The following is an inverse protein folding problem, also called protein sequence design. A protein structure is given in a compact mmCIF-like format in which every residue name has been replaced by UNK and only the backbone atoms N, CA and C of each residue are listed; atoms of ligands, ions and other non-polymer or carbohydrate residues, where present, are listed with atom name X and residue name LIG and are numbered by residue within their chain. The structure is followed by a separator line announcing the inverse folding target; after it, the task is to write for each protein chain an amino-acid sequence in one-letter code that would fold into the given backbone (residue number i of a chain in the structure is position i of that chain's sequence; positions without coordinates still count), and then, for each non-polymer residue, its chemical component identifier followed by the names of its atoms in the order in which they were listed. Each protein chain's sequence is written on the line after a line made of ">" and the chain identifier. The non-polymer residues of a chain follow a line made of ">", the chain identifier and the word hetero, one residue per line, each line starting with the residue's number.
data_IF_057911005447
#
_entry.id   IF_057911005447
#
_cell.length_a   1.000
_cell.length_b   1.000
_cell.length_c   1.000
_cell.angle_alpha   90.00
_cell.angle_beta   90.00
_cell.angle_gamma   90.00
#
_symmetry.space_group_name_H-M   'P 1'
#
loop_
_entity.id
_entity.type
_entity.pdbx_description
1 polymer ?
#
# COMPACT_ATOMS: atom_id res chain seq x y z
N UNK A 1 29.11 -10.39 -0.63
CA UNK A 1 27.84 -10.00 0.17
C UNK A 1 25.89 -10.60 0.20
N UNK A 2 26.12 -11.08 -1.04
CA UNK A 2 24.85 -11.84 -1.07
C UNK A 2 24.96 -13.19 -0.03
N UNK A 3 25.75 -13.70 0.59
CA UNK A 3 26.03 -14.92 1.44
C UNK A 3 25.13 -14.29 2.93
N UNK A 4 25.08 -12.90 3.91
CA UNK A 4 25.00 -12.78 5.03
C UNK A 4 23.45 -12.26 4.75
N UNK A 5 22.73 -12.11 3.49
CA UNK A 5 21.87 -11.56 3.46
C UNK A 5 20.66 -12.88 3.44
N UNK A 6 21.14 -13.86 2.87
CA UNK A 6 20.09 -15.26 2.69
C UNK A 6 20.19 -15.82 4.64
N UNK A 7 20.68 -15.35 5.07
CA UNK A 7 20.27 -16.36 6.44
C UNK A 7 19.60 -15.74 7.55
N UNK A 8 18.80 -14.72 7.16
CA UNK A 8 17.54 -13.90 8.26
C UNK A 8 16.49 -13.39 7.10
N UNK A 9 16.40 -13.04 6.06
CA UNK A 9 15.54 -12.78 5.54
C UNK A 9 14.14 -13.57 4.60
N UNK A 10 14.50 -14.72 5.27
CA UNK A 10 13.70 -15.98 4.76
C UNK A 10 12.32 -16.19 4.66
N UNK A 11 11.51 -15.59 5.42
CA UNK A 11 9.63 -15.43 5.12
C UNK A 11 9.56 -14.63 4.21
N UNK A 12 9.99 -13.32 4.00
CA UNK A 12 8.83 -12.21 2.94
C UNK A 12 9.39 -12.85 1.40
N UNK A 13 11.04 -13.19 1.42
CA UNK A 13 11.33 -13.57 0.49
C UNK A 13 10.78 -15.19 0.03
N UNK A 14 10.32 -15.55 0.52
CA UNK A 14 9.98 -17.46 0.36
C UNK A 14 8.66 -16.80 0.18
N UNK A 15 7.66 -16.03 0.87
CA UNK A 15 6.03 -15.43 0.78
C UNK A 15 5.90 -14.85 -1.04
N UNK A 16 6.43 -14.19 -1.06
CA UNK A 16 6.97 -13.66 -2.48
C UNK A 16 7.00 -14.66 -3.55
N UNK A 17 8.11 -15.34 -3.53
CA UNK A 17 7.98 -16.49 -4.21
C UNK A 17 7.65 -17.73 -4.46
N UNK A 18 6.77 -18.12 -3.54
CA UNK A 18 5.50 -18.71 -3.57
C UNK A 18 4.10 -18.13 -4.11
N UNK A 19 4.11 -16.59 -3.96
CA UNK A 19 3.17 -15.59 -4.69
C UNK A 19 3.14 -15.64 -6.25
N UNK A 20 4.38 -16.21 -6.38
CA UNK A 20 4.67 -15.64 -7.89
C UNK A 20 4.64 -16.86 -8.42
N UNK A 21 4.74 -17.97 -7.69
CA UNK A 21 4.63 -19.32 -8.42
C UNK A 21 3.17 -19.35 -8.70
N UNK A 22 2.39 -19.59 -7.75
CA UNK A 22 1.37 -19.26 -7.65
C UNK A 22 0.12 -18.30 -9.07
N UNK A 23 0.81 -17.10 -9.16
CA UNK A 23 0.39 -16.48 -10.06
C UNK A 23 0.82 -16.96 -11.42
N UNK A 24 1.85 -17.44 -11.74
CA UNK A 24 2.10 -18.35 -12.86
C UNK A 24 1.61 -19.33 -13.21
N UNK A 25 1.17 -20.04 -12.44
CA UNK A 25 -0.02 -21.66 -12.37
C UNK A 25 -1.71 -21.47 -12.89
N UNK A 26 -1.83 -20.06 -11.86
CA UNK A 26 -3.92 -19.50 -11.68
C UNK A 26 -4.20 -20.56 -11.38
N UNK A 27 -4.21 -21.32 -10.38
CA UNK A 27 -5.01 -22.38 -9.95
C UNK A 27 -5.80 -21.88 -8.86
N UNK A 28 -6.88 -22.50 -8.40
CA UNK A 28 -8.02 -21.57 -7.57
C UNK A 28 -7.43 -22.72 -6.22
N UNK A 29 -7.45 -23.69 -5.99
CA UNK A 29 -6.88 -24.04 -4.88
C UNK A 29 -5.35 -23.76 -4.71
N UNK A 30 -4.54 -23.39 -5.47
CA UNK A 30 -3.06 -22.84 -4.79
C UNK A 30 -3.55 -21.17 -4.45
N UNK A 31 -4.43 -20.34 -4.84
CA UNK A 31 -5.10 -19.38 -4.60
C UNK A 31 -5.59 -19.39 -3.29
N UNK A 32 -6.47 -20.19 -2.51
CA UNK A 32 -6.72 -20.54 -1.39
C UNK A 32 -5.78 -20.55 -0.44
N UNK A 33 -4.91 -21.49 -0.96
CA UNK A 33 -3.93 -21.92 0.41
C UNK A 33 -2.99 -20.64 0.45
N UNK A 34 -2.77 -20.04 -1.02
CA UNK A 34 -1.47 -19.27 -0.38
C UNK A 34 -2.23 -17.65 -0.04
N UNK A 35 -3.67 -17.53 0.17
CA UNK A 35 -3.91 -16.09 0.98
C UNK A 35 -4.00 -16.94 2.19
N UNK A 36 -4.46 -18.02 2.77
CA UNK A 36 -4.60 -18.59 3.86
C UNK A 36 -3.40 -18.22 4.21
N UNK A 37 -2.40 -19.40 4.26
CA UNK A 37 -0.48 -19.19 4.22
C UNK A 37 -0.35 -17.80 5.27
N UNK A 38 -0.41 -17.00 3.84
CA UNK A 38 0.36 -15.47 4.23
C UNK A 38 -1.13 -14.26 5.13
N UNK A 39 -2.70 -14.73 5.39
CA UNK A 39 -2.95 -14.00 6.42
C UNK A 39 -2.74 -14.69 7.61
N UNK A 40 -2.28 -16.25 8.22
CA UNK A 40 -1.92 -17.00 9.18
C UNK A 40 -0.36 -15.93 9.55
N UNK A 41 0.54 -16.13 8.38
CA UNK A 41 1.63 -15.57 8.84
C UNK A 41 1.48 -14.01 9.01
N UNK A 42 0.37 -13.21 9.54
CA UNK A 42 0.50 -12.04 9.90
C UNK A 42 -0.63 -11.31 10.37
N UNK A 43 -1.82 -12.50 10.70
CA UNK A 43 -2.76 -12.32 11.82
C UNK A 43 -2.02 -13.23 12.77
N UNK A 44 -1.52 -13.96 12.83
CA UNK A 44 -0.23 -14.27 14.32
C UNK A 44 0.95 -13.62 14.66
N UNK A 45 1.30 -12.98 13.78
CA UNK A 45 2.63 -11.94 14.27
C UNK A 45 2.42 -10.40 13.54
N UNK A 46 2.97 -9.19 14.33
CA UNK A 46 2.75 -8.22 14.08
C UNK A 46 3.98 -7.72 14.40
N UNK A 47 4.37 -6.11 14.65
CA UNK A 47 5.94 -5.92 14.21
C UNK A 47 6.76 -6.24 13.57
N UNK A 48 6.23 -6.01 12.41
CA UNK A 48 7.45 -5.99 11.22
C UNK A 48 7.47 -4.89 10.52
N UNK A 49 8.91 -3.69 10.80
CA UNK A 49 8.85 -2.70 10.80
C UNK A 49 9.00 -1.78 11.74
N UNK A 50 8.79 -0.19 11.80
CA UNK A 50 8.86 0.70 12.76
C UNK A 50 7.50 1.32 13.57
N UNK A 51 6.81 1.77 12.20
CA UNK A 51 5.49 2.79 12.77
C UNK A 51 4.56 2.22 13.67
N UNK A 52 4.42 0.59 13.95
CA UNK A 52 3.55 0.14 15.02
C UNK A 52 4.32 0.64 16.66
N UNK A 53 5.72 0.72 16.51
CA UNK A 53 5.50 1.35 17.95
C UNK A 53 4.67 2.86 18.14
N UNK A 54 4.65 3.52 17.55
CA UNK A 54 3.82 5.01 17.48
C UNK A 54 2.42 4.60 17.77
N UNK A 55 1.83 3.75 17.13
CA UNK A 55 0.58 3.27 16.94
C UNK A 55 0.44 2.36 18.75
N UNK A 56 1.08 1.59 19.27
CA UNK A 56 1.68 0.65 20.48
C UNK A 56 1.53 1.68 21.50
N UNK A 57 2.18 2.60 21.05
CA UNK A 57 2.86 4.28 22.33
C UNK A 57 0.96 4.87 22.81
N UNK A 58 0.45 5.34 21.79
CA UNK A 58 -0.58 5.71 21.95
C UNK A 58 -1.58 4.77 22.42
N UNK A 59 -1.46 3.85 21.68
CA UNK A 59 -3.00 2.49 22.20
C UNK A 59 -2.52 2.36 24.04
N UNK A 60 -1.38 2.06 24.34
CA UNK A 60 -1.20 2.26 26.02
C UNK A 60 -1.44 3.17 27.16
N UNK A 61 -1.34 4.54 26.47
CA UNK A 61 -1.93 5.90 26.92
C UNK A 61 -2.84 6.21 25.99
N UNK A 62 -3.88 5.47 25.82
CA UNK A 62 -5.42 5.72 25.00
C UNK A 62 -5.97 6.92 25.55
N UNK A 63 -6.14 7.08 26.92
CA UNK A 63 -6.32 7.71 27.99
C UNK A 63 -6.15 9.02 28.15
N UNK A 64 -5.03 9.16 27.63
CA UNK A 64 -4.36 10.90 27.45
C UNK A 64 -4.95 11.75 26.70
N UNK A 65 -5.28 11.12 25.42
CA UNK A 65 -5.86 11.55 24.24
C UNK A 65 -7.67 11.45 24.15
N UNK A 66 -7.90 12.66 23.73
CA UNK A 66 -9.82 12.98 23.76
C UNK A 66 -9.93 13.48 22.16
N UNK A 67 -11.12 14.07 22.00
CA UNK A 67 -11.77 14.80 21.17
C UNK A 67 -10.77 16.07 20.33
N UNK A 68 -10.56 16.60 21.39
CA UNK A 68 -9.78 17.84 21.05
C UNK A 68 -8.18 17.54 20.52
N UNK A 69 -7.62 16.39 21.16
CA UNK A 69 -6.15 16.19 20.94
C UNK A 69 -5.76 14.64 20.09
N UNK A 70 -6.71 13.93 19.17
CA UNK A 70 -6.70 13.21 18.35
C UNK A 70 -5.00 13.02 18.34
N UNK A 71 -4.58 11.72 18.23
CA UNK A 71 -3.43 11.50 17.73
C UNK A 71 -3.27 10.85 16.26
N UNK A 72 -4.52 10.58 15.98
CA UNK A 72 -3.99 9.91 14.70
C UNK A 72 -6.31 10.05 14.24
N UNK A 73 -6.33 9.72 13.02
CA UNK A 73 -7.92 9.87 12.19
C UNK A 73 -8.78 9.05 13.34
N UNK A 74 -9.69 9.98 13.47
CA UNK A 74 -10.87 9.18 14.68
C UNK A 74 -10.95 7.62 14.02
N UNK A 75 -10.91 7.07 13.00
CA UNK A 75 -11.60 5.75 12.92
C UNK A 75 -10.80 4.93 13.36
N UNK A 76 -9.40 5.49 13.35
CA UNK A 76 -8.41 3.82 14.46
C UNK A 76 -8.46 4.68 15.92
N UNK A 77 -8.65 5.92 16.21
CA UNK A 77 -8.35 6.09 17.57
C UNK A 77 -9.56 5.76 18.25
N UNK A 78 -10.98 5.81 17.52
CA UNK A 78 -12.22 5.21 18.19
C UNK A 78 -11.84 3.64 18.53
N UNK A 79 -11.52 3.14 17.65
CA UNK A 79 -11.11 1.39 16.86
C UNK A 79 -10.36 1.10 18.56
N UNK A 80 -8.98 1.80 18.55
CA UNK A 80 -8.33 1.45 19.65
C UNK A 80 -8.99 1.87 21.31
N UNK A 81 -9.72 2.80 21.25
CA UNK A 81 -10.56 2.97 22.45
C UNK A 81 -11.46 1.93 22.69
N UNK A 82 -12.18 1.54 22.13
CA UNK A 82 -13.12 0.09 22.01
C UNK A 82 -12.68 -0.86 22.94
N UNK A 83 -11.17 -1.57 22.04
CA UNK A 83 -10.06 -2.46 22.05
C UNK A 83 -10.08 -2.18 23.59
N UNK A 84 -9.52 -1.02 24.38
CA UNK A 84 -9.00 -0.37 25.29
C UNK A 84 -10.47 -0.96 26.36
N UNK A 85 -11.29 -0.57 26.01
CA UNK A 85 -12.36 -0.42 27.58
C UNK A 85 -13.25 -1.55 27.85
N UNK A 86 -12.76 -2.65 26.63
CA UNK A 86 -13.51 -3.95 26.98
C UNK A 86 -12.00 -4.74 27.16
N UNK A 87 -10.91 -4.27 27.84
CA UNK A 87 -9.15 -4.85 28.46
C UNK A 87 -8.71 -5.74 27.27
N UNK A 88 -8.89 -5.44 26.28
CA UNK A 88 -7.88 -6.06 24.61
C UNK A 88 -6.85 -5.62 24.60
N UNK A 89 -5.73 -6.57 24.43
CA UNK A 89 -4.48 -5.52 24.24
C UNK A 89 -4.38 -5.54 22.69
N UNK A 90 -3.08 -4.94 22.63
CA UNK A 90 -2.97 -3.90 21.09
C UNK A 90 -2.61 -5.20 20.43
N UNK A 91 -2.20 -6.34 20.47
CA UNK A 91 -1.52 -7.37 19.96
C UNK A 91 -3.05 -8.16 18.64
N UNK A 92 -4.15 -8.28 19.80
CA UNK A 92 -5.39 -8.59 19.49
C UNK A 92 -5.61 -7.93 18.68
N UNK A 93 -5.72 -6.54 18.78
CA UNK A 93 -6.33 -5.38 17.65
C UNK A 93 -5.70 -5.23 16.15
N UNK A 94 -4.46 -5.39 16.28
CA UNK A 94 -3.53 -5.64 15.29
C UNK A 94 -4.19 -6.62 14.57
N UNK A 95 -4.10 -7.76 15.14
CA UNK A 95 -4.67 -9.34 14.39
C UNK A 95 -6.33 -9.41 13.80
N UNK A 96 -7.15 -8.69 14.15
CA UNK A 96 -8.62 -8.48 14.19
C UNK A 96 -8.07 -7.10 12.80
N UNK A 97 -7.46 -6.30 12.94
CA UNK A 97 -7.32 -5.34 11.41
C UNK A 97 -6.39 -5.98 10.37
N UNK A 98 -5.19 -7.14 10.71
CA UNK A 98 -4.75 -8.20 9.59
C UNK A 98 -6.31 -8.78 8.72
N UNK A 99 -7.00 -9.29 10.02
CA UNK A 99 -7.53 -10.39 9.48
C UNK A 99 -8.79 -9.57 8.30
N UNK A 100 -9.03 -8.44 9.07
CA UNK A 100 -10.08 -7.80 8.33
C UNK A 100 -9.44 -7.46 7.00
N UNK A 101 -7.94 -6.70 7.06
CA UNK A 101 -7.54 -6.63 5.82
C UNK A 101 -7.50 -8.17 4.63
N UNK A 102 -7.49 -9.22 5.25
CA UNK A 102 -6.97 -10.23 4.89
C UNK A 102 -7.98 -10.74 3.54
N UNK A 103 -9.69 -10.35 4.50
CA UNK A 103 -10.84 -10.63 4.18
C UNK A 103 -11.06 -9.53 3.17
N UNK A 104 -10.82 -8.59 3.04
CA UNK A 104 -10.91 -7.65 1.80
C UNK A 104 -10.32 -8.05 0.79
N UNK A 105 -8.69 -8.40 1.17
CA UNK A 105 -8.15 -8.84 -0.44
C UNK A 105 -9.17 -9.70 -0.65
N UNK A 106 -9.21 -10.96 -0.30
CA UNK A 106 -9.77 -12.30 -0.50
C UNK A 106 -11.15 -11.97 -1.26
N UNK A 107 -12.38 -10.85 -0.75
CA UNK A 107 -13.24 -10.89 -1.54
C UNK A 107 -13.29 -9.78 -2.69
N UNK A 108 -12.22 -8.76 -2.64
CA UNK A 108 -11.54 -8.61 -4.43
C UNK A 108 -11.13 -9.30 -4.77
N UNK A 109 -10.29 -10.52 -4.40
CA UNK A 109 -9.66 -11.54 -5.85
C UNK A 109 -10.24 -12.52 -6.22
N UNK A 110 -11.47 -12.91 -5.06
CA UNK A 110 -11.83 -14.06 -5.71
C UNK A 110 -13.24 -13.94 -6.81
N UNK A 111 -13.21 -12.44 -6.95
CA UNK A 111 -14.42 -11.98 -8.01
C UNK A 111 -13.59 -11.52 -9.71
N UNK A 112 -11.78 -12.04 -9.31
CA UNK A 112 -11.13 -11.90 -10.27
C UNK A 112 -11.04 -13.19 -11.21
N UNK A 113 -10.62 -12.94 -12.67
CA UNK A 113 -10.62 -13.99 -13.41
C UNK A 113 -9.26 -14.74 -12.99
N UNK A 114 -8.80 -13.71 -12.53
CA UNK A 114 -6.87 -14.26 -12.52
C UNK A 114 -6.35 -13.93 -10.88
N UNK A 115 -7.12 -14.70 -9.76
CA UNK A 115 -7.48 -14.79 -8.55
C UNK A 115 -6.17 -14.55 -7.96
N UNK A 116 -4.75 -15.64 -8.41
CA UNK A 116 -3.74 -15.67 -7.88
C UNK A 116 -2.71 -14.43 -8.09
N UNK A 117 -3.20 -13.90 -9.33
CA UNK A 117 -2.60 -12.63 -10.08
C UNK A 117 -2.88 -11.57 -9.17
N UNK A 118 -3.90 -11.42 -9.14
CA UNK A 118 -4.56 -10.50 -8.56
C UNK A 118 -3.93 -10.63 -6.85
N UNK A 119 -3.81 -11.37 -6.09
CA UNK A 119 -2.97 -11.62 -5.07
C UNK A 119 -1.59 -10.88 -4.72
N UNK A 120 -1.23 -11.54 -6.08
CA UNK A 120 0.90 -11.02 -6.18
C UNK A 120 0.76 -9.60 -6.42
N UNK A 121 0.00 -9.38 -7.11
CA UNK A 121 0.26 -8.03 -7.80
C UNK A 121 -0.14 -6.79 -6.33
N UNK A 122 -1.14 -6.98 -5.51
CA UNK A 122 -1.38 -6.60 -4.36
C UNK A 122 -0.55 -6.83 -3.08
N UNK A 123 0.11 -7.76 -3.03
CA UNK A 123 1.37 -8.21 -1.84
C UNK A 123 2.79 -7.84 -2.20
N UNK A 124 2.82 -7.93 -3.77
CA UNK A 124 4.06 -7.53 -4.03
C UNK A 124 4.58 -5.67 -4.02
N UNK A 125 3.22 -5.13 -4.12
CA UNK A 125 3.18 -3.34 -4.05
C UNK A 125 2.78 -3.33 -2.86
N UNK A 126 1.99 -3.70 -1.93
CA UNK A 126 1.69 -3.63 -0.73
C UNK A 126 2.14 -4.67 0.53
N UNK A 127 2.60 -5.42 0.61
CA UNK A 127 2.95 -6.46 1.45
C UNK A 127 3.75 -5.71 2.71
N UNK A 128 4.68 -4.90 1.91
CA UNK A 128 5.89 -4.32 2.90
C UNK A 128 5.35 -3.02 3.57
N UNK A 129 4.31 -2.77 2.67
CA UNK A 129 4.08 -1.26 3.65
C UNK A 129 3.08 -0.74 4.18
N UNK A 130 1.90 -1.64 3.44
CA UNK A 130 0.78 -1.52 4.24
C UNK A 130 0.31 -2.36 5.02
N UNK A 131 0.93 -3.76 4.66
CA UNK A 131 0.75 -4.73 5.66
C UNK A 131 1.39 -5.10 7.05
N UNK A 132 2.92 -4.10 7.08
CA UNK A 132 4.05 -4.42 8.08
C UNK A 132 3.99 -2.73 9.10
N UNK A 133 3.48 -2.24 7.84
CA UNK A 133 4.11 -0.70 8.76
C UNK A 133 2.99 0.44 8.96
N UNK A 134 2.03 0.69 7.68
CA UNK A 134 0.99 1.69 7.79
C UNK A 134 -0.62 1.27 8.21
N UNK A 135 -0.31 0.52 9.29
CA UNK A 135 -1.36 0.34 9.90
C UNK A 135 -3.39 0.87 9.39
N UNK A 136 -2.85 2.78 9.68
CA UNK A 136 -3.84 3.52 9.08
C UNK A 136 -4.64 3.46 7.67
N UNK A 137 -3.29 3.39 6.74
CA UNK A 137 -3.73 3.49 5.66
C UNK A 137 -3.72 2.08 4.79
N UNK A 138 -3.69 0.93 5.75
CA UNK A 138 -3.79 -0.67 5.44
C UNK A 138 -5.26 -0.98 5.53
N UNK A 139 -6.02 -0.11 6.96
CA UNK A 139 -7.37 -0.39 7.06
C UNK A 139 -8.01 0.51 5.83
N UNK A 140 -7.73 1.93 5.78
CA UNK A 140 -8.27 2.93 4.44
C UNK A 140 -8.51 2.31 3.35
N UNK A 141 -7.24 1.71 2.92
CA UNK A 141 -7.34 0.65 1.72
C UNK A 141 -8.44 -0.63 1.67
N UNK A 142 -7.98 -1.31 2.66
CA UNK A 142 -9.11 -2.47 2.55
C UNK A 142 -9.97 -2.31 2.74
N UNK A 143 -11.22 -1.03 3.56
CA UNK A 143 -12.37 -0.71 3.04
C UNK A 143 -12.89 -0.38 1.60
N UNK A 144 -11.79 0.47 0.99
CA UNK A 144 -11.72 0.87 -0.66
C UNK A 144 -11.92 -0.41 -1.25
N UNK A 145 -11.28 -1.65 -0.92
CA UNK A 145 -10.98 -2.66 -1.46
C UNK A 145 -11.89 -3.86 -1.29
N UNK A 146 -12.61 -3.88 -0.08
CA UNK A 146 -13.60 -4.43 -0.01
C UNK A 146 -14.73 -4.32 -0.58
N UNK A 147 -14.96 -2.74 -1.15
CA UNK A 147 -16.49 -2.37 -1.34
C UNK A 147 -16.28 -2.01 -2.82
N UNK A 148 -14.77 -2.37 -3.58
CA UNK A 148 -14.64 -2.21 -5.27
C UNK A 148 -15.70 -1.80 -5.88
N UNK A 149 -16.39 -3.37 -6.09
CA UNK A 149 -17.43 -3.55 -6.64
C UNK A 149 -18.75 -2.26 -6.85
N UNK A 150 -18.77 -1.19 -5.84
CA UNK A 150 -19.92 -0.36 -6.25
C UNK A 150 -19.49 0.59 -7.28
N UNK A 151 -17.99 0.96 -7.08
CA UNK A 151 -16.80 1.57 -8.79
C UNK A 151 -17.15 0.87 -10.05
N UNK A 152 -17.02 -0.26 -9.75
CA UNK A 152 -17.41 -1.23 -11.28
C UNK A 152 -18.67 -1.01 -11.43
N UNK A 153 -19.94 -1.36 -10.66
CA UNK A 153 -21.33 -0.91 -10.71
C UNK A 153 -21.86 -0.21 -11.57
N UNK A 154 -21.08 1.39 -11.01
CA UNK A 154 -21.38 2.63 -11.09
C UNK A 154 -22.55 3.72 -10.09
N UNK A 155 -22.67 2.26 -8.65
CA UNK A 155 -22.96 3.17 -7.27
C UNK A 155 -22.91 4.13 -7.04
N UNK A 156 -23.01 5.58 -7.84
CA UNK A 156 -21.65 6.21 -7.12
C UNK A 156 -22.03 7.13 -5.80
N UNK A 157 -22.97 6.94 -5.37
CA UNK A 157 -23.39 7.80 -4.46
C UNK A 157 -22.96 6.59 -2.89
N UNK A 158 -23.18 5.38 -2.78
CA UNK A 158 -22.63 4.17 -2.08
C UNK A 158 -21.19 4.46 -1.68
N UNK A 159 -20.44 4.19 -3.43
CA UNK A 159 -18.90 4.62 -3.29
C UNK A 159 -18.40 6.14 -2.71
N UNK A 160 -18.99 7.11 -2.96
CA UNK A 160 -19.19 8.13 -2.16
C UNK A 160 -18.81 7.99 -1.00
N UNK A 161 -19.91 7.88 -0.05
CA UNK A 161 -19.90 7.54 1.22
C UNK A 161 -18.74 6.65 1.82
N UNK A 162 -18.64 5.56 1.16
CA UNK A 162 -17.00 4.86 1.25
C UNK A 162 -15.56 5.46 1.32
N UNK A 163 -15.90 6.21 0.68
CA UNK A 163 -14.73 6.72 0.69
C UNK A 163 -14.57 7.81 1.60
N UNK A 164 -15.54 8.37 2.26
CA UNK A 164 -15.62 9.12 3.21
C UNK A 164 -15.41 8.54 4.63
N UNK A 165 -16.01 7.04 4.80
CA UNK A 165 -15.65 6.18 5.84
C UNK A 165 -14.11 5.67 5.95
N UNK A 166 -13.58 5.47 4.74
CA UNK A 166 -12.26 5.17 4.86
C UNK A 166 -11.24 6.24 5.15
N UNK A 167 -11.84 7.24 4.38
CA UNK A 167 -10.78 8.99 5.44
C UNK A 167 -10.86 8.97 6.47
N UNK A 168 -11.85 8.69 7.18
CA UNK A 168 -11.64 8.30 8.60
C UNK A 168 -10.46 7.26 9.27
N UNK A 169 -10.09 6.71 8.63
CA UNK A 169 -8.81 6.08 8.75
C UNK A 169 -7.74 6.42 8.02
N UNK A 170 -7.43 7.21 6.77
CA UNK A 170 -6.69 7.94 6.75
C UNK A 170 -6.71 8.72 5.20
N UNK A 171 -6.49 9.83 5.22
CA UNK A 171 -7.19 11.02 4.60
C UNK A 171 -6.63 10.62 2.95
N UNK A 172 -6.21 10.09 2.92
CA UNK A 172 -5.15 9.68 1.61
C UNK A 172 -6.29 8.63 0.24
N UNK A 173 -7.14 8.18 1.37
CA UNK A 173 -8.20 8.04 0.91
C UNK A 173 -9.23 8.39 -0.25
N UNK A 174 -8.99 9.71 0.22
CA UNK A 174 -9.43 10.55 -0.87
C UNK A 174 -9.64 10.87 -2.48
N UNK A 175 -8.01 10.22 -2.70
CA UNK A 175 -7.39 9.99 -4.13
C UNK A 175 -8.59 9.29 -4.88
N UNK A 176 -8.94 8.15 -4.40
CA UNK A 176 -10.23 7.26 -4.45
C UNK A 176 -11.52 7.83 -5.48
N UNK A 177 -11.80 9.28 -4.98
CA UNK A 177 -12.37 10.32 -6.32
C UNK A 177 -11.70 10.01 -7.52
N UNK A 178 -10.80 10.08 -8.13
CA UNK A 178 -10.21 9.73 -9.42
C UNK A 178 -10.84 8.51 -10.07
N UNK A 179 -11.41 7.44 -9.04
CA UNK A 179 -11.78 6.58 -10.11
C UNK A 179 -13.03 6.58 -10.79
N UNK A 180 -13.70 7.41 -10.52
CA UNK A 180 -14.84 8.35 -11.40
C UNK A 180 -14.52 8.19 -12.86
N UNK A 181 -13.59 9.47 -13.10
CA UNK A 181 -12.70 9.34 -14.17
C UNK A 181 -12.16 8.74 -14.54
N UNK A 182 -11.42 7.69 -13.80
CA UNK A 182 -10.49 6.71 -14.56
C UNK A 182 -11.17 5.43 -14.79
N UNK A 183 -12.38 5.51 -14.66
CA UNK A 183 -12.74 4.16 -15.30
C UNK A 183 -14.01 4.68 -16.53
N UNK A 184 -13.83 5.79 -17.24
CA UNK A 184 -14.03 6.37 -18.13
C UNK A 184 -13.19 5.72 -19.46
N UNK A 185 -13.95 5.02 -20.49
CA UNK A 185 -13.38 4.03 -21.97
C UNK A 185 -13.46 4.85 -22.79
N UNK A 186 -12.49 6.01 -22.64
CA UNK A 186 -12.04 7.04 -23.88
C UNK A 186 -10.73 6.81 -25.00
N UNK A 187 -9.75 5.89 -24.78
CA UNK A 187 -8.84 6.01 -25.57
C UNK A 187 -7.86 6.38 -25.30
N UNK A 188 -6.69 6.72 -26.01
CA UNK A 188 -5.52 7.79 -25.89
C UNK A 188 -5.69 8.59 -25.57
N UNK A 189 -6.52 9.81 -26.17
CA UNK A 189 -6.52 11.20 -25.68
C UNK A 189 -7.35 11.15 -23.70
N UNK A 190 -7.66 10.21 -23.27
CA UNK A 190 -8.12 10.15 -22.35
C UNK A 190 -7.03 9.93 -21.14
N UNK A 191 -6.29 9.15 -22.06
CA UNK A 191 -4.60 8.93 -20.81
C UNK A 191 -4.17 10.40 -20.74
N UNK A 192 -3.84 10.65 -22.17
CA UNK A 192 -3.37 12.06 -21.85
C UNK A 192 -3.83 12.99 -20.85
N UNK A 193 -5.10 13.38 -20.95
CA UNK A 193 -6.13 14.69 -20.22
C UNK A 193 -5.83 13.77 -18.92
N UNK A 194 -5.88 12.42 -18.65
CA UNK A 194 -6.14 11.68 -17.07
C UNK A 194 -4.49 12.78 -16.76
N UNK A 195 -3.07 11.88 -17.41
CA UNK A 195 -2.00 12.63 -17.33
C UNK A 195 -1.49 13.68 -16.68
N UNK A 196 -2.27 14.89 -17.66
CA UNK A 196 -2.55 16.21 -17.22
C UNK A 196 -2.72 16.86 -16.19
N UNK A 197 -4.05 15.77 -15.85
CA UNK A 197 -5.05 16.13 -14.45
C UNK A 197 -4.20 15.82 -13.23
N UNK A 198 -3.23 14.62 -13.31
CA UNK A 198 -2.28 14.10 -12.31
C UNK A 198 -1.21 15.11 -12.20
N UNK A 199 -1.02 15.80 -12.93
CA UNK A 199 0.58 16.57 -12.78
C UNK A 199 0.07 17.85 -12.13
N UNK A 200 -1.11 18.61 -12.93
CA UNK A 200 -2.09 19.23 -12.07
C UNK A 200 -2.12 19.24 -10.60
N UNK A 201 -2.44 17.98 -10.13
CA UNK A 201 -3.06 17.87 -9.22
C UNK A 201 -1.62 17.52 -7.93
N UNK A 202 -0.82 17.00 -8.82
CA UNK A 202 0.75 17.42 -7.99
C UNK A 202 1.34 18.29 -7.84
N UNK A 203 1.25 19.25 -8.33
CA UNK A 203 1.41 20.86 -8.66
C UNK A 203 1.19 21.57 -7.53
N UNK A 204 -0.36 21.51 -7.42
CA UNK A 204 -1.06 21.85 -6.70
C UNK A 204 -1.10 21.23 -5.08
N UNK A 205 -0.31 20.57 -5.10
CA UNK A 205 -0.85 19.49 -3.78
C UNK A 205 1.22 20.09 -3.09
N UNK A 206 1.97 20.41 -4.02
CA UNK A 206 3.52 20.93 -3.57
C UNK A 206 3.16 22.21 -3.29
N UNK A 207 2.35 23.57 -4.22
CA UNK A 207 2.26 24.54 -3.56
C UNK A 207 2.01 24.70 -2.11
N UNK A 208 0.42 23.87 -2.05
CA UNK A 208 -0.17 23.96 -0.72
C UNK A 208 1.14 23.37 0.41
N UNK A 209 1.49 22.10 0.08
CA UNK A 209 2.62 21.58 1.33
C UNK A 209 4.02 22.83 1.61
N UNK A 210 4.44 23.58 0.44
CA UNK A 210 5.06 24.62 0.75
C UNK A 210 4.65 25.87 1.34
N UNK A 211 3.77 25.75 1.24
CA UNK A 211 2.98 26.80 1.98
C UNK A 211 1.70 26.72 2.79
N UNK A 212 1.23 26.31 3.74
CA UNK A 212 0.56 25.48 4.50
C UNK A 212 -0.79 26.65 4.61
N UNK A 213 -0.30 27.78 4.97
CA UNK A 213 -0.94 29.21 5.21
C UNK A 213 -2.30 29.37 4.51
N UNK A 214 -1.97 28.77 3.25
CA UNK A 214 -3.17 29.27 1.89
C UNK A 214 -4.25 28.53 2.12
N UNK A 215 -4.60 27.58 3.54
CA UNK A 215 -5.46 26.47 3.38
C UNK A 215 -5.80 26.46 5.04
N UNK A 216 -4.94 27.24 5.65
CA UNK A 216 -5.28 27.95 7.00
C UNK A 216 -6.53 28.07 7.70
N UNK A 217 -7.79 28.39 6.77
CA UNK A 217 -9.22 28.60 7.00
C UNK A 217 -9.75 27.00 7.16
N UNK A 218 -8.71 25.85 6.70
CA UNK A 218 -9.24 24.46 7.02
C UNK A 218 -8.32 23.46 7.36
N UNK A 219 -8.68 24.00 9.28
CA UNK A 219 -7.72 23.61 10.08
C UNK A 219 -7.38 22.12 10.27
N UNK A 220 -8.02 21.25 9.60
CA UNK A 220 -7.47 19.88 9.68
C UNK A 220 -6.56 19.87 8.30
N UNK A 221 -6.38 20.49 7.45
CA UNK A 221 -6.00 20.27 6.35
C UNK A 221 -4.82 20.89 6.24
N UNK A 222 -4.81 22.58 6.71
CA UNK A 222 -3.84 23.17 7.60
C UNK A 222 -2.50 21.98 8.30
N UNK A 223 -3.10 21.52 9.34
CA UNK A 223 -2.47 20.77 10.89
C UNK A 223 -1.89 19.86 9.95
N UNK A 224 -2.37 18.85 9.17
CA UNK A 224 -1.76 17.72 8.21
C UNK A 224 -0.23 18.70 7.28
N UNK A 225 -0.26 19.30 6.62
CA UNK A 225 0.33 20.02 6.10
C UNK A 225 1.30 20.83 6.81
N UNK A 226 1.62 21.24 7.97
CA UNK A 226 2.46 21.99 8.39
C UNK A 226 3.39 20.42 9.22
N UNK A 227 2.01 19.31 9.38
CA UNK A 227 3.27 17.94 10.06
C UNK A 227 3.48 17.53 9.17
N UNK A 228 3.45 17.44 8.00
CA UNK A 228 4.19 16.29 6.66
C UNK A 228 5.40 17.59 6.74
N UNK A 229 5.47 18.64 6.48
CA UNK A 229 6.16 19.87 6.14
C UNK A 229 7.40 19.78 7.45
N UNK A 230 6.84 19.51 9.12
CA UNK A 230 7.98 19.56 9.80
C UNK A 230 8.73 18.35 10.12
N UNK A 231 7.63 16.73 9.81
CA UNK A 231 8.38 15.84 9.54
C UNK A 231 9.41 14.99 8.56
N UNK A 232 9.58 16.08 7.52
CA UNK A 232 9.91 15.89 6.34
C UNK A 232 10.77 16.78 6.12
N UNK A 233 12.16 16.91 6.10
CA UNK A 233 13.00 18.41 6.00
C UNK A 233 13.55 18.05 4.40
N UNK A 234 13.42 16.49 3.85
CA UNK A 234 13.72 16.58 2.37
C UNK A 234 12.61 17.53 1.64
N UNK A 235 12.75 18.65 0.91
CA UNK A 235 12.52 19.45 0.12
C UNK A 235 11.73 17.92 -0.90
N UNK A 236 11.06 18.74 -2.05
CA UNK A 236 10.95 17.84 -3.08
C UNK A 236 12.52 17.45 -4.03
N UNK A 237 12.05 15.05 -3.45
CA UNK A 237 12.82 14.80 -4.48
C UNK A 237 14.50 15.48 -5.18
N UNK A 238 15.55 15.51 -4.78
CA UNK A 238 16.53 16.13 -5.75
C UNK A 238 16.13 15.56 -7.26
N UNK A 239 16.94 15.78 -8.21
CA UNK A 239 16.18 15.96 -9.52
C UNK A 239 17.66 13.78 -9.49
N UNK A 240 18.67 14.10 -8.63
CA UNK A 240 19.14 12.28 -8.02
C UNK A 240 18.60 11.51 -7.59
N UNK A 241 17.52 11.71 -6.92
CA UNK A 241 16.61 10.88 -5.93
C UNK A 241 15.44 10.32 -6.40
N UNK A 242 15.09 11.14 -7.80
CA UNK A 242 14.20 10.60 -8.71
C UNK A 242 14.83 9.60 -9.55
N UNK A 243 16.04 10.15 -10.10
CA UNK A 243 17.06 8.98 -10.94
C UNK A 243 17.48 7.82 -10.24
N UNK A 244 17.25 7.67 -8.96
CA UNK A 244 18.15 6.66 -7.74
C UNK A 244 17.02 6.12 -7.59
N UNK A 245 15.95 6.35 -8.06
CA UNK A 245 14.63 5.66 -7.53
C UNK A 245 14.18 3.95 -8.36
N UNK A 246 15.27 3.63 -8.00
CA UNK A 246 14.83 1.96 -8.41
C UNK A 246 13.55 1.48 -8.68
N UNK A 247 12.62 2.36 -7.94
CA UNK A 247 11.33 1.64 -7.40
C UNK A 247 10.23 1.95 -8.85
N UNK A 248 10.90 3.38 -9.01
CA UNK A 248 10.05 4.62 -10.13
C UNK A 248 10.49 3.33 -11.53
N UNK A 249 11.60 3.43 -11.65
CA UNK A 249 12.37 2.44 -13.03
C UNK A 249 11.55 1.25 -13.61
N UNK A 250 11.05 0.26 -12.14
CA UNK A 250 9.94 -1.03 -12.35
C UNK A 250 8.89 -0.47 -12.92
N UNK A 251 8.17 0.36 -12.18
CA UNK A 251 6.66 0.84 -12.39
C UNK A 251 6.84 1.47 -13.90
N UNK A 252 7.80 2.12 -14.38
CA UNK A 252 8.27 2.70 -15.78
C UNK A 252 8.23 1.59 -16.74
N UNK A 253 8.77 0.66 -16.01
CA UNK A 253 9.07 -1.13 -16.74
C UNK A 253 7.51 -1.26 -17.25
N UNK A 254 7.07 -1.56 -15.90
CA UNK A 254 5.50 -2.09 -16.00
C UNK A 254 4.47 -1.30 -17.11
N UNK A 255 4.79 -0.39 -17.11
CA UNK A 255 4.16 0.52 -17.56
C UNK A 255 4.84 0.26 -19.41
N UNK A 256 5.56 0.48 -19.44
CA UNK A 256 6.23 -0.11 -20.88
C UNK A 256 5.74 -1.27 -21.47
N UNK A 257 5.25 -2.57 -20.70
CA UNK A 257 5.10 -3.80 -21.04
C UNK A 257 3.75 -3.74 -21.15
N UNK A 258 2.58 -2.88 -20.60
CA UNK A 258 1.32 -2.85 -20.72
C UNK A 258 1.33 -1.50 -21.65
N UNK A 259 1.96 -0.69 -22.65
CA UNK A 259 1.54 0.23 -23.30
C UNK A 259 2.06 -0.98 -24.41
N UNK A 260 2.88 -1.59 -24.75
CA UNK A 260 2.94 -2.75 -25.60
C UNK A 260 1.77 -4.11 -25.77
N UNK A 261 1.56 -4.13 -25.00
CA UNK A 261 0.18 -4.97 -24.68
C UNK A 261 -0.83 -4.62 -25.36
N UNK A 262 -1.33 -2.83 -25.18
CA UNK A 262 -2.33 -2.28 -25.75
C UNK A 262 -2.25 -2.19 -27.12
N UNK A 263 -1.03 -1.63 -27.73
CA UNK A 263 -1.12 -1.58 -29.25
C UNK A 263 -1.62 -2.71 -29.80
N UNK A 264 -0.41 -4.15 -28.92
CA UNK A 264 -1.21 -5.51 -30.10
C UNK A 264 -2.35 -5.79 -30.22
N UNK A 265 -3.29 -5.41 -29.07
CA UNK A 265 -4.88 -6.21 -28.92
C UNK A 265 -5.73 -5.51 -28.48
N UNK A 266 -5.71 -3.62 -29.09
CA UNK A 266 -6.54 -2.68 -29.35
C UNK A 266 -7.54 -2.49 -29.60
N UNK A 267 -7.95 -3.45 -30.68
CA UNK A 267 -9.36 -4.02 -30.68
C UNK A 267 -10.30 -4.63 -29.96
N UNK A 268 -9.70 -5.20 -29.51
CA UNK A 268 -10.58 -6.33 -28.28
C UNK A 268 -10.45 -5.96 -26.55
N UNK A 269 -9.36 -5.44 -26.45
CA UNK A 269 -8.94 -5.13 -24.79
C UNK A 269 -8.67 -3.66 -24.46
N UNK A 270 -8.19 -2.96 -25.57
CA UNK A 270 -7.81 -1.59 -25.77
C UNK A 270 -8.16 -0.37 -24.42
N UNK A 271 -9.55 -0.99 -24.08
CA UNK A 271 -10.39 -0.11 -23.29
C UNK A 271 -10.06 -0.38 -21.64
N UNK A 272 -9.91 -1.83 -21.17
CA UNK A 272 -9.93 -1.90 -19.98
C UNK A 272 -8.41 -1.87 -19.60
N UNK A 273 -7.76 -2.03 -20.56
CA UNK A 273 -5.79 -2.28 -20.39
C UNK A 273 -5.80 -0.04 -20.26
N UNK A 274 -6.71 0.74 -20.94
CA UNK A 274 -6.30 1.98 -20.30
C UNK A 274 -6.74 2.93 -18.86
N UNK A 275 -7.14 1.99 -18.45
CA UNK A 275 -7.20 2.10 -16.73
C UNK A 275 -6.28 1.75 -16.31
N UNK A 276 -5.31 0.74 -16.43
CA UNK A 276 -4.25 0.45 -15.93
C UNK A 276 -3.11 0.83 -16.36
N UNK A 277 -2.92 1.70 -16.93
CA UNK A 277 -2.09 2.62 -17.79
C UNK A 277 -2.15 3.75 -17.18
N UNK A 278 -3.61 4.21 -16.69
CA UNK A 278 -3.65 5.79 -15.77
C UNK A 278 -3.02 5.21 -14.70
N UNK A 279 -3.72 4.13 -13.75
CA UNK A 279 -2.90 4.12 -12.97
C UNK A 279 -1.62 4.07 -12.30
N UNK A 280 -0.86 2.95 -13.55
CA UNK A 280 0.07 3.06 -13.68
C UNK A 280 1.54 4.30 -13.74
N UNK A 281 0.49 5.14 -14.50
CA UNK A 281 1.00 6.57 -14.35
C UNK A 281 0.94 7.37 -13.00
N UNK A 282 -0.10 7.06 -12.57
CA UNK A 282 -0.40 7.86 -11.10
C UNK A 282 0.89 7.52 -10.72
N UNK A 283 0.99 6.21 -10.15
CA UNK A 283 1.74 5.19 -9.49
C UNK A 283 3.17 5.58 -9.68
N UNK A 284 3.57 5.75 -10.79
CA UNK A 284 4.93 6.64 -10.96
C UNK A 284 5.10 8.10 -10.90
N UNK A 285 4.62 8.38 -10.57
CA UNK A 285 4.22 10.31 -10.76
C UNK A 285 4.07 10.39 -9.02
N UNK A 286 3.83 9.79 -8.47
CA UNK A 286 3.63 9.55 -7.04
C UNK A 286 4.86 9.35 -6.35
N UNK A 287 5.80 8.71 -7.03
CA UNK A 287 7.18 8.77 -6.50
C UNK A 287 7.91 9.88 -6.28
N UNK A 288 7.61 10.68 -7.04
CA UNK A 288 8.08 12.25 -6.89
C UNK A 288 8.27 12.70 -5.32
N UNK A 289 7.57 12.22 -4.39
CA UNK A 289 8.05 12.30 -3.12
C UNK A 289 7.37 11.39 -2.02
N UNK A 290 7.90 10.91 -0.74
CA UNK A 290 7.87 10.05 0.14
C UNK A 290 6.13 10.63 0.41
N UNK A 291 5.63 11.72 0.71
CA UNK A 291 4.29 12.01 0.63
C UNK A 291 3.54 11.25 0.12
N UNK A 292 3.79 11.87 -1.49
CA UNK A 292 3.04 11.51 -2.65
C UNK A 292 2.44 10.01 -2.73
N UNK A 293 3.94 9.31 -2.37
CA UNK A 293 3.80 7.65 -2.39
C UNK A 293 3.01 7.20 -1.36
N UNK A 294 2.30 7.81 -0.46
CA UNK A 294 1.01 6.91 -0.48
C UNK A 294 -0.25 6.89 -0.56
N UNK A 295 -0.28 7.97 -2.20
CA UNK A 295 -1.73 7.82 -3.09
C UNK A 295 -1.32 6.74 -3.58
N UNK A 296 -0.27 6.01 -3.73
CA UNK A 296 -0.15 5.06 -5.15
C UNK A 296 -0.97 3.55 -4.98
N UNK A 297 -0.99 3.52 -3.64
CA UNK A 297 -1.69 1.79 -2.91
C UNK A 297 -3.14 2.01 -3.46
N UNK A 298 -4.16 3.09 -3.37
CA UNK A 298 -5.74 3.06 -3.98
C UNK A 298 -5.46 3.04 -5.62
N UNK A 299 -4.20 2.85 -6.20
CA UNK A 299 -4.26 2.55 -7.72
C UNK A 299 -4.55 1.42 -7.99
N UNK A 300 -4.14 0.63 -7.20
CA UNK A 300 -3.83 -0.80 -7.61
C UNK A 300 -5.37 -1.67 -7.98
N UNK A 301 -6.45 -1.34 -7.24
CA UNK A 301 -7.40 -1.96 -7.65
C UNK A 301 -7.75 -1.67 -8.68
N UNK A 302 -7.24 -0.11 -10.02
CA UNK A 302 -7.85 -0.35 -10.92
C UNK A 302 -6.73 -1.10 -11.92
N UNK A 303 -5.76 -1.08 -11.25
CA UNK A 303 -4.31 -1.87 -11.78
C UNK A 303 -4.56 -3.33 -12.44
N UNK A 304 -5.32 -3.87 -10.98
CA UNK A 304 -5.47 -5.06 -11.49
C UNK A 304 -6.59 -5.35 -12.46
N UNK A 305 -7.64 -4.79 -12.28
CA UNK A 305 -8.87 -4.79 -12.60
C UNK A 305 -9.05 -4.52 -14.59
N UNK A 306 -7.92 -3.83 -15.14
CA UNK A 306 -7.66 -3.63 -16.24
C UNK A 306 -6.57 -4.67 -16.62
N UNK A 307 -5.47 -5.55 -15.87
CA UNK A 307 -4.74 -6.82 -16.54
C UNK A 307 -5.42 -7.73 -16.41
N UNK A 308 -6.07 -8.48 -15.48
CA UNK A 308 -6.59 -9.32 -14.94
C UNK A 308 -7.76 -9.55 -16.13
N UNK A 309 -8.74 -8.92 -16.93
CA UNK A 309 -9.07 -8.92 -18.31
C UNK A 309 -8.49 -9.19 -19.57
N UNK A 310 -7.22 -8.75 -19.18
CA UNK A 310 -5.92 -8.85 -20.34
C UNK A 310 -5.74 -10.03 -21.20
N UNK A 311 -5.43 -11.04 -19.57
CA UNK A 311 -4.62 -12.34 -19.26
C UNK A 311 -5.48 -13.38 -20.06
N UNK A 312 -6.76 -12.82 -19.14
CA UNK A 312 -8.00 -14.41 -18.94
C UNK A 312 -8.53 -14.54 -20.68
N UNK A 313 -8.37 -13.21 -21.60
CA UNK A 313 -8.95 -13.18 -22.40
C UNK A 313 -8.00 -13.56 -23.85
N UNK A 314 -6.98 -14.24 -23.30
CA UNK A 314 -5.63 -15.02 -24.23
C UNK A 314 -5.68 -16.48 -24.06
N UNK A 315 -6.77 -16.69 -25.44
CA UNK A 315 -7.54 -17.95 -25.46
C UNK A 315 -6.27 -19.67 -25.79
N UNK A 316 -4.83 -18.34 -25.70
CA UNK A 316 -3.70 -19.98 -25.37
C UNK A 316 -3.57 -20.57 -23.87
N UNK A 317 -3.60 -21.50 -24.02
CA UNK A 317 -3.08 -22.71 -22.73
C UNK A 317 -1.31 -22.22 -22.81
N UNK A 318 -0.69 -21.30 -23.38
CA UNK A 318 0.51 -20.94 -23.09
C UNK A 318 0.49 -19.39 -22.43
N UNK A 319 1.46 -19.50 -21.20
CA UNK A 319 1.72 -18.46 -20.71
C UNK A 319 2.77 -17.31 -21.51
N UNK A 320 1.58 -16.29 -21.53
CA UNK A 320 1.93 -14.82 -22.01
C UNK A 320 3.22 -14.32 -21.74
N UNK A 321 4.25 -14.16 -22.42
CA UNK A 321 5.82 -13.35 -22.69
C UNK A 321 5.47 -12.09 -21.61
N UNK A 322 4.45 -11.40 -21.82
CA UNK A 322 3.92 -10.41 -21.31
C UNK A 322 3.87 -10.24 -19.91
N UNK A 323 3.00 -11.57 -19.60
CA UNK A 323 2.26 -11.86 -17.87
C UNK A 323 3.98 -12.16 -17.56
N UNK A 324 4.62 -13.01 -17.97
CA UNK A 324 5.78 -13.28 -17.27
C UNK A 324 6.84 -12.20 -16.91
N UNK A 325 6.81 -11.11 -18.26
CA UNK A 325 7.68 -9.97 -17.67
C UNK A 325 7.39 -9.67 -16.68
N UNK A 326 5.66 -9.42 -16.64
CA UNK A 326 5.06 -8.21 -15.19
C UNK A 326 5.13 -9.01 -13.43
N UNK A 327 5.29 -10.47 -13.77
CA UNK A 327 5.30 -11.03 -12.88
C UNK A 327 6.80 -11.24 -12.20
N UNK A 328 8.07 -11.06 -13.02
CA UNK A 328 9.15 -10.63 -12.47
C UNK A 328 9.31 -9.22 -12.37
N UNK A 329 9.08 -8.36 -12.77
CA UNK A 329 9.12 -7.01 -12.45
C UNK A 329 8.59 -7.16 -11.05
N UNK A 330 7.30 -7.54 -10.89
CA UNK A 330 6.52 -7.32 -9.83
C UNK A 330 7.32 -8.43 -8.36
N UNK A 331 8.18 -9.31 -8.60
CA UNK A 331 8.29 -9.81 -8.06
C UNK A 331 10.29 -8.82 -7.24
N UNK A 332 10.68 -8.32 -8.12
CA UNK A 332 12.03 -7.22 -8.38
C UNK A 332 10.75 -6.47 -6.92
N UNK A 333 9.91 -5.46 -7.54
CA UNK A 333 9.12 -4.61 -6.85
C UNK A 333 9.21 -4.66 -5.33
N UNK A 334 8.61 -6.36 -4.95
CA UNK A 334 8.31 -7.40 -3.59
C UNK A 334 9.88 -7.25 -3.09
N UNK A 335 11.10 -7.11 -3.52
CA UNK A 335 12.17 -7.83 -2.72
C UNK A 335 12.71 -6.34 -2.73
N UNK A 336 12.17 -5.13 -3.03
CA UNK A 336 12.52 -3.70 -2.16
C UNK A 336 12.90 -3.36 -0.93
N UNK A 337 12.23 -4.43 0.22
CA UNK A 337 12.69 -4.09 1.54
C UNK A 337 14.13 -4.59 1.81
N UNK A 338 14.30 -5.16 1.07
CA UNK A 338 15.86 -6.11 1.20
C UNK A 338 16.79 -5.10 0.84
N UNK A 339 16.47 -3.87 0.20
CA UNK A 339 17.62 -2.67 -0.63
C UNK A 339 18.01 -1.91 0.68
N UNK A 340 17.77 -2.28 2.02
CA UNK A 340 18.25 -1.33 3.23
C UNK A 340 17.84 -2.02 4.45
N UNK A 341 19.25 -2.28 4.98
CA UNK A 341 19.39 -2.60 5.98
C UNK A 341 18.57 -2.65 7.08
N UNK A 342 18.26 -1.41 7.92
CA UNK A 342 17.39 -0.56 8.62
C UNK A 342 16.07 -1.88 8.22
N UNK A 343 15.17 -2.21 6.95
CA UNK A 343 14.09 -3.00 6.61
C UNK A 343 14.36 -4.62 6.86
N UNK A 344 16.12 -4.89 6.54
CA UNK A 344 16.28 -6.71 6.40
C UNK A 344 16.02 -6.85 8.25
N UNK A 345 16.84 -5.58 8.83
CA UNK A 345 16.84 -6.07 10.42
C UNK A 345 15.30 -6.36 10.81
N UNK A 346 15.00 -5.41 10.63
CA UNK A 346 12.79 -5.56 11.29
C UNK A 346 12.12 -6.10 10.81
N UNK A 347 12.22 -6.97 9.85
CA UNK A 347 11.19 -8.02 8.88
C UNK A 347 11.31 -9.43 9.41
N UNK A 348 12.52 -9.48 10.20
CA UNK A 348 12.86 -10.89 10.77
C UNK A 348 12.76 -11.06 12.14
N UNK A 349 12.15 -10.27 13.14
CA UNK A 349 12.26 -10.05 14.23
C UNK A 349 10.44 -9.94 14.49
N UNK A 350 9.32 -10.42 14.25
CA UNK A 350 8.22 -10.13 14.33
C UNK A 350 7.79 -10.28 16.12
N UNK A 351 6.72 -9.54 16.20
CA UNK A 351 6.14 -9.70 17.31
C UNK A 351 4.89 -10.82 17.22
N UNK A 352 4.71 -11.44 18.38
CA UNK A 352 3.68 -12.38 18.08
C UNK A 352 2.33 -11.99 19.19
N UNK A 353 0.94 -12.50 18.26
CA UNK A 353 -0.21 -12.04 18.87
C UNK A 353 -0.19 -12.41 21.09
N UNK A 354 0.56 -13.60 21.37
CA UNK A 354 0.44 -13.53 22.69
C UNK A 354 2.09 -13.23 23.76
N UNK A 355 2.66 -12.46 22.65
CA UNK A 355 3.36 -11.81 23.47
C UNK A 355 3.57 -10.90 24.58
N UNK A 356 3.75 -11.29 25.75
CA UNK A 356 4.08 -10.40 26.61
C UNK A 356 4.64 -8.98 26.81
N UNK A 357 4.42 -8.18 27.50
CA UNK A 357 4.95 -6.72 27.52
C UNK A 357 6.52 -6.66 27.73
N UNK A 358 7.12 -7.24 28.07
CA UNK A 358 8.27 -7.75 28.17
C UNK A 358 8.72 -7.82 26.88
N UNK A 359 8.29 -8.62 26.20
CA UNK A 359 8.62 -9.42 24.75
C UNK A 359 8.59 -8.15 23.74
N UNK A 360 7.88 -7.30 23.65
CA UNK A 360 7.14 -5.86 23.18
C UNK A 360 8.07 -5.48 23.26
N UNK A 361 8.52 -4.92 24.35
CA UNK A 361 9.77 -3.91 24.75
C UNK A 361 11.12 -3.93 24.50
N UNK A 362 11.49 -5.84 24.78
CA UNK A 362 13.18 -6.00 24.57
C UNK A 362 12.53 -5.69 22.43
N UNK A 363 11.79 -5.79 21.88
CA UNK A 363 11.63 -5.54 20.63
C UNK A 363 11.71 -4.43 20.29
N UNK A 364 11.07 -3.39 20.65
CA UNK A 364 10.97 -2.37 20.41
C UNK A 364 12.68 -2.00 20.39
N UNK A 365 13.35 -2.04 21.65
CA UNK A 365 14.67 -1.49 22.58
C UNK A 365 15.52 -2.29 21.01
N UNK A 366 15.68 -3.50 20.37
CA UNK A 366 16.11 -3.99 19.40
C UNK A 366 16.49 -3.20 17.68
N UNK A 367 14.61 -2.63 17.86
CA UNK A 367 14.20 -1.86 16.58
C UNK A 367 14.90 -0.18 17.00
N UNK A 368 14.79 -0.16 18.51
CA UNK A 368 15.16 1.88 18.21
C UNK A 368 17.29 0.88 18.10
N UNK A 369 17.34 0.31 18.51
CA UNK A 369 19.27 0.11 18.24
C UNK A 369 19.64 -0.22 16.64
N UNK A 370 18.63 -0.88 15.95
CA UNK A 370 18.99 -0.81 14.53
C UNK A 370 18.29 0.66 13.63
N UNK A 371 18.18 1.33 14.30
CA UNK A 371 17.33 2.66 13.68
C UNK A 371 18.59 3.53 14.11
N UNK A 372 19.22 3.37 15.13
CA UNK A 372 20.29 4.54 15.49
C UNK A 372 21.89 4.00 14.65
N UNK A 373 21.56 2.67 14.34
CA UNK A 373 22.83 2.15 13.59
C UNK A 373 22.59 2.07 11.86
N UNK A 374 21.89 2.46 11.64
CA UNK A 374 21.71 2.00 10.20
C UNK A 374 20.58 3.59 9.41
N UNK A 375 19.67 4.22 10.04
CA UNK A 375 19.59 5.54 9.71
C UNK A 375 19.22 6.19 10.93
N UNK A 376 20.44 7.36 11.37
CA UNK A 376 20.81 8.16 12.73
C UNK A 376 19.74 9.45 12.36
N UNK A 377 19.13 9.75 10.73
CA UNK A 377 18.27 10.79 10.76
C UNK A 377 16.82 10.74 11.04
N UNK A 378 16.73 9.50 11.64
CA UNK A 378 15.12 8.72 11.33
C UNK A 378 13.90 9.06 12.49
N UNK A 379 13.47 10.53 12.05
CA UNK A 379 13.04 10.74 13.98
C UNK A 379 11.44 10.46 13.91
N UNK A 380 11.48 9.60 12.70
CA UNK A 380 9.47 9.51 12.58
C UNK A 380 8.72 8.27 13.91
N UNK A 381 9.86 7.51 14.56
CA UNK A 381 9.64 6.69 15.91
C UNK A 381 9.86 7.52 17.49
N UNK A 382 9.29 8.50 17.83
CA UNK A 382 8.84 8.83 19.24
C UNK A 382 10.10 8.40 19.57
N UNK A 383 9.77 7.21 20.19
CA UNK A 383 10.55 6.58 21.23
C UNK A 383 11.55 6.27 21.36
N UNK A 384 12.11 5.91 19.93
CA UNK A 384 13.62 5.62 19.43
C UNK A 384 14.71 7.39 19.29
N UNK A 385 13.90 8.56 19.75
CA UNK A 385 14.71 9.64 19.53
C UNK A 385 15.53 9.71 20.36
#
# INVERSE_FOLDING_TARGET
>A
MFNKLIGKAMTLFIVNLILLLCAIKENERLYKLSIIFIAACFILSFGRSYDWINYYDVYININDYGLMNLPFEPGLFWLMKIFDSIGLPFSLLNGCIELFIFYSIYQFCKNKENKSLSVFILFAIMGNTLLTEQIRQGLAFAIILRFYYLFEDKKNLKSFFIILIAMLFHMSAIICFLFYPLNKKNGMPSIIKFTFYCVAFLIVSYFLWLKPDLVSSVGILYGKLVDYKNSYTEGFVSWSNLYESKVLILYLAILVVVFIMRRKKKKVFGVEIDSSIKALIFMALTKITVFFGRFQYFMLPIFISGIDKYFTASTSKRISIYKISILIILYFISLTPFWSNTYVHSMNDPVYLFSSKNDINSAINRRCAALHAYDKTNNAIIRCR
#
